data_IF_075421199370
#
_entry.id   IF_075421199370
#
_cell.length_a   1.000
_cell.length_b   1.000
_cell.length_c   1.000
_cell.angle_alpha   90.00
_cell.angle_beta   90.00
_cell.angle_gamma   90.00
#
_symmetry.space_group_name_H-M   'P 1'
#
loop_
_entity.id
_entity.type
_entity.pdbx_description
1 polymer ?
#
# COMPACT_ATOMS: atom_id res chain seq x y z
N UNK A 1 -2.97 3.37 -11.48
CA UNK A 1 -1.90 3.20 -11.18
C UNK A 1 -1.44 2.91 -9.95
N UNK A 2 -0.51 2.12 -8.76
CA UNK A 2 -0.69 1.76 -8.28
C UNK A 2 0.42 2.27 -7.58
N UNK A 3 0.52 2.85 -5.90
CA UNK A 3 1.29 3.24 -4.84
C UNK A 3 1.82 2.09 -4.00
N UNK A 4 3.17 1.45 -4.12
CA UNK A 4 3.85 0.78 -3.50
C UNK A 4 4.41 1.49 -1.98
N UNK A 5 4.05 0.73 -0.65
CA UNK A 5 4.95 1.32 0.43
C UNK A 5 5.36 -0.25 1.10
N UNK A 6 6.48 0.31 0.88
CA UNK A 6 7.62 -1.30 2.02
C UNK A 6 7.84 -0.26 3.19
N UNK A 7 7.88 -1.14 4.13
CA UNK A 7 8.26 -0.62 5.37
C UNK A 7 9.38 -1.62 6.10
N UNK A 8 9.94 -1.43 6.94
CA UNK A 8 10.61 -1.88 8.21
C UNK A 8 10.78 -1.13 9.66
N UNK A 9 10.10 -1.42 10.11
CA UNK A 9 9.49 -0.62 11.65
C UNK A 9 10.29 -1.71 13.07
N UNK A 10 11.09 -1.03 13.95
CA UNK A 10 11.38 -1.28 14.97
C UNK A 10 9.98 -1.94 15.82
N UNK A 11 10.38 -3.01 16.45
CA UNK A 11 9.29 -3.73 17.26
C UNK A 11 9.70 -4.29 18.64
N UNK A 12 10.31 -3.58 18.95
CA UNK A 12 11.20 -3.85 20.66
C UNK A 12 10.87 -3.45 21.33
N UNK A 13 10.19 -1.89 21.75
CA UNK A 13 10.03 -1.53 22.77
C UNK A 13 8.31 -1.73 23.03
N UNK A 14 7.62 -0.47 23.30
CA UNK A 14 5.95 -0.75 23.32
C UNK A 14 6.07 0.72 22.92
N UNK A 15 6.56 1.37 22.50
CA UNK A 15 6.24 2.90 22.00
C UNK A 15 6.83 2.83 20.06
N UNK A 16 7.47 1.37 20.27
CA UNK A 16 7.85 0.99 18.88
C UNK A 16 6.49 0.11 18.17
N UNK A 17 6.28 -0.45 18.78
CA UNK A 17 5.10 -1.50 18.83
C UNK A 17 3.16 -0.83 18.56
N UNK A 18 3.36 0.89 19.25
CA UNK A 18 2.41 1.35 18.88
C UNK A 18 2.83 2.48 18.08
N UNK A 19 3.79 2.72 17.08
CA UNK A 19 3.99 3.24 16.20
C UNK A 19 3.92 2.56 15.33
N UNK A 20 3.92 1.40 15.12
CA UNK A 20 3.74 0.26 13.94
C UNK A 20 1.96 0.16 14.03
N UNK A 21 1.59 -0.10 15.10
CA UNK A 21 0.11 -0.43 15.22
C UNK A 21 -0.78 0.82 14.51
N UNK A 22 -0.11 2.46 14.95
CA UNK A 22 -0.82 3.38 14.42
C UNK A 22 -0.58 3.62 12.95
N UNK A 23 0.44 3.39 12.84
CA UNK A 23 0.88 3.66 10.82
C UNK A 23 0.20 2.36 9.62
N UNK A 24 0.61 1.24 10.29
CA UNK A 24 -0.85 -0.27 9.76
C UNK A 24 -2.31 0.46 9.98
N UNK A 25 -2.54 1.07 11.24
CA UNK A 25 -4.02 1.37 10.97
C UNK A 25 -4.15 2.69 10.15
N UNK A 26 -3.26 3.28 9.62
CA UNK A 26 -3.39 4.78 8.80
C UNK A 26 -3.37 4.02 7.43
N UNK A 27 -2.61 2.87 7.11
CA UNK A 27 -2.95 2.82 5.88
C UNK A 27 -3.69 2.23 5.34
N UNK A 28 -4.61 0.91 6.30
CA UNK A 28 -5.62 0.30 6.02
C UNK A 28 -6.83 1.30 6.28
N UNK A 29 -6.75 2.74 7.04
CA UNK A 29 -8.08 3.32 6.53
C UNK A 29 -7.97 3.96 5.59
N UNK A 30 -6.57 4.70 5.02
CA UNK A 30 -6.42 5.65 3.02
C UNK A 30 -6.65 4.19 2.65
N UNK A 31 -6.81 2.91 2.81
CA UNK A 31 -7.62 2.09 1.80
C UNK A 31 -6.13 1.43 1.30
N UNK A 32 -5.09 1.09 1.63
CA UNK A 32 -3.99 0.25 1.33
C UNK A 32 -4.81 -1.09 1.12
N UNK A 33 -4.40 -1.29 0.89
CA UNK A 33 -4.28 -3.58 0.20
C UNK A 33 -2.84 -4.24 1.02
N UNK A 34 -3.68 -5.11 1.60
CA UNK A 34 -2.09 -5.65 1.86
C UNK A 34 -1.30 -6.65 1.20
N UNK A 35 -0.20 -6.36 0.56
CA UNK A 35 -0.20 -7.85 -0.31
C UNK A 35 1.02 -9.02 0.30
N UNK A 36 1.75 -8.50 1.06
CA UNK A 36 2.38 -9.35 2.24
C UNK A 36 3.13 -8.38 3.15
N UNK A 37 3.67 -8.93 4.29
CA UNK A 37 4.38 -8.51 5.42
C UNK A 37 5.07 -7.07 5.04
N UNK A 38 4.73 -6.14 5.75
CA UNK A 38 5.60 -4.99 5.57
C UNK A 38 5.49 -4.24 4.15
N UNK A 39 4.21 -4.80 2.83
CA UNK A 39 4.24 -4.33 1.56
C UNK A 39 3.20 -4.16 1.59
N UNK A 40 2.34 -2.73 1.47
CA UNK A 40 0.88 -2.43 1.00
C UNK A 40 1.15 -2.01 -0.58
N UNK A 41 -0.20 -1.71 -0.66
CA UNK A 41 -0.37 -1.18 -2.34
C UNK A 41 -1.50 -0.51 -2.50
N UNK A 42 -2.01 0.62 -3.14
CA UNK A 42 -3.05 1.25 -2.88
C UNK A 42 -3.55 1.62 -4.90
N UNK A 43 -4.80 1.19 -5.08
CA UNK A 43 -4.86 1.66 -6.48
C UNK A 43 -5.15 3.41 -6.45
N UNK A 44 -4.94 4.21 -7.45
CA UNK A 44 -4.84 5.53 -7.73
C UNK A 44 -5.18 5.92 -8.94
N UNK A 45 -6.22 6.68 -9.38
CA UNK A 45 -6.64 7.13 -10.63
C UNK A 45 -5.98 8.38 -10.71
N UNK A 46 -5.00 8.45 -11.03
CA UNK A 46 -3.97 9.73 -11.88
C UNK A 46 -2.74 10.13 -10.90
N UNK A 47 -2.28 10.76 -11.60
CA UNK A 47 -1.14 11.78 -10.62
C UNK A 47 -1.83 12.97 -9.74
N UNK A 48 -2.82 13.46 -9.84
CA UNK A 48 -3.47 14.65 -8.28
C UNK A 48 -3.62 13.40 -7.12
N UNK A 49 -3.98 12.19 -7.26
CA UNK A 49 -4.43 11.10 -6.27
C UNK A 49 -2.92 10.70 -6.07
N UNK A 50 -2.06 10.55 -6.62
CA UNK A 50 -0.74 9.87 -6.26
C UNK A 50 -0.38 11.01 -5.48
N UNK A 51 -0.34 12.51 -5.92
CA UNK A 51 0.40 13.64 -4.83
C UNK A 51 -0.37 13.67 -3.58
N UNK A 52 -1.68 13.73 -3.66
CA UNK A 52 -2.26 13.82 -2.52
C UNK A 52 -1.78 12.43 -1.27
N UNK A 53 -1.87 11.25 -1.56
CA UNK A 53 -1.35 10.43 -1.38
C UNK A 53 -0.37 10.29 -0.50
N UNK A 54 0.37 10.62 -1.36
CA UNK A 54 2.09 10.68 -0.65
C UNK A 54 2.35 12.07 0.28
N UNK A 55 1.29 13.14 0.14
CA UNK A 55 1.36 13.96 1.43
C UNK A 55 0.76 13.26 2.29
N UNK A 56 -0.09 12.79 2.55
CA UNK A 56 -1.01 12.07 3.69
C UNK A 56 -0.13 10.73 4.48
N UNK A 57 0.59 10.28 3.08
CA UNK A 57 1.42 9.37 3.74
C UNK A 57 3.02 9.98 4.42
N UNK A 58 3.63 11.11 4.06
CA UNK A 58 4.34 11.88 5.10
C UNK A 58 4.06 12.46 6.04
N UNK A 59 2.53 13.06 6.02
CA UNK A 59 2.20 13.39 7.02
C UNK A 59 1.80 12.75 8.57
N UNK A 60 2.08 11.55 8.08
CA UNK A 60 1.53 10.07 9.04
C UNK A 60 2.93 9.39 9.06
N UNK A 61 3.96 9.18 8.99
CA UNK A 61 5.00 8.74 9.21
C UNK A 61 5.66 8.55 10.44
N UNK A 62 6.26 7.36 10.39
CA UNK A 62 6.14 7.06 12.13
C UNK A 62 7.64 7.87 12.59
N UNK A 63 8.21 7.64 13.39
CA UNK A 63 9.25 8.67 14.24
C UNK A 63 10.82 7.92 13.67
N UNK A 64 10.64 6.42 13.55
CA UNK A 64 11.84 5.64 13.26
C UNK A 64 11.24 4.41 12.43
N UNK A 65 12.32 3.66 12.10
CA UNK A 65 12.26 2.90 10.90
C UNK A 65 12.91 3.30 9.56
N UNK A 66 12.73 2.61 8.47
CA UNK A 66 12.69 2.81 6.97
C UNK A 66 11.33 1.98 6.40
N UNK A 67 11.25 3.44 5.92
CA UNK A 67 10.00 3.63 4.73
C UNK A 67 10.06 3.92 3.40
N UNK A 68 9.89 2.92 2.22
CA UNK A 68 9.96 3.51 0.76
C UNK A 68 8.36 3.12 0.16
N UNK A 69 8.57 4.35 -0.84
CA UNK A 69 7.31 4.24 -1.64
C UNK A 69 7.63 3.83 -3.01
N UNK A 70 6.84 3.61 -3.71
CA UNK A 70 7.53 3.32 -5.52
C UNK A 70 5.86 3.55 -6.13
N UNK A 71 5.90 4.21 -7.07
CA UNK A 71 4.76 4.62 -8.09
C UNK A 71 5.06 3.44 -8.93
N UNK A 72 4.06 2.64 -9.29
CA UNK A 72 3.89 1.18 -10.62
C UNK A 72 2.93 1.34 -11.65
N UNK A 73 2.93 1.20 -13.09
CA UNK A 73 1.84 1.62 -13.60
C UNK A 73 0.92 -0.31 -13.02
N UNK A 74 -0.12 -0.27 -13.68
CA UNK A 74 -0.82 -1.38 -13.63
C UNK A 74 -0.26 -2.54 -14.05
N UNK A 75 -0.06 -2.05 -15.52
CA UNK A 75 0.58 -3.17 -16.15
C UNK A 75 2.06 -4.25 -15.56
N UNK A 76 2.89 -3.15 -14.82
CA UNK A 76 3.80 -3.69 -14.03
C UNK A 76 3.39 -4.48 -12.73
N UNK A 77 2.45 -4.10 -12.35
CA UNK A 77 2.15 -4.45 -11.01
C UNK A 77 1.12 -5.89 -11.51
N UNK A 78 0.58 -6.37 -12.63
CA UNK A 78 0.14 -6.96 -12.57
C UNK A 78 1.00 -8.24 -13.34
N UNK A 79 2.38 -7.52 -13.85
CA UNK A 79 3.20 -8.35 -13.71
C UNK A 79 3.93 -9.06 -12.86
N UNK A 80 3.72 -8.73 -11.31
CA UNK A 80 4.68 -9.16 -10.39
C UNK A 80 4.21 -11.08 -10.45
N UNK A 81 5.54 -11.44 -10.37
CA UNK A 81 5.56 -12.88 -10.61
C UNK A 81 5.50 -13.40 -9.58
N UNK A 82 4.25 -14.33 -8.72
CA UNK A 82 4.60 -15.13 -7.64
C UNK A 82 5.46 -16.21 -8.28
N UNK A 83 6.62 -16.39 -7.22
CA UNK A 83 7.23 -17.37 -7.33
C UNK A 83 7.51 -18.62 -6.45
N UNK A 84 6.07 -18.08 -5.22
CA UNK A 84 6.00 -19.16 -3.51
C UNK A 84 5.04 -18.93 -3.15
N UNK A 85 3.72 -19.78 -2.84
CA UNK A 85 2.58 -19.47 -2.78
C UNK A 85 1.30 -19.54 -3.33
N UNK A 86 0.26 -18.96 -2.86
CA UNK A 86 -1.23 -18.53 -3.06
C UNK A 86 -1.61 -17.02 -3.44
N UNK A 87 -1.97 -16.43 -4.42
CA UNK A 87 -2.13 -15.13 -4.69
C UNK A 87 -3.16 -15.17 -3.91
N UNK A 88 -3.31 -13.82 -3.17
CA UNK A 88 -4.76 -13.46 -2.28
C UNK A 88 -5.53 -12.98 -2.77
N UNK A 89 -7.31 -13.04 -2.41
CA UNK A 89 -8.32 -12.74 -3.19
C UNK A 89 -8.04 -11.16 -3.43
N UNK A 90 -7.50 -10.60 -2.70
CA UNK A 90 -7.66 -8.73 -3.03
C UNK A 90 -6.50 -8.57 -4.15
N UNK A 91 -6.19 -9.81 -4.70
CA UNK A 91 -4.88 -9.29 -5.92
C UNK A 91 -6.12 -10.28 -7.49
N UNK A 92 -7.13 -10.87 -6.80
CA UNK A 92 -7.93 -11.44 -7.82
C UNK A 92 -8.67 -10.11 -9.06
N UNK A 93 -8.21 -10.20 -9.90
CA UNK A 93 -8.10 -8.39 -11.08
C UNK A 93 -9.44 -8.06 -10.34
N UNK A 94 -9.61 -6.58 -9.70
CA UNK A 94 -10.09 -5.64 -10.28
C UNK A 94 -10.45 -5.14 -11.82
N UNK A 95 -11.46 -6.20 -12.29
CA UNK A 95 -11.50 -5.71 -13.93
C UNK A 95 -12.28 -4.41 -13.19
N UNK A 96 -11.41 -3.29 -13.72
CA UNK A 96 -12.60 -1.63 -13.99
C UNK A 96 -13.73 -2.29 -15.33
N UNK A 97 -14.21 -3.05 -15.14
CA UNK A 97 -15.32 -3.54 -15.92
C UNK A 97 -16.23 -2.02 -15.71
N UNK A 98 -16.36 -1.13 -16.09
CA UNK A 98 -16.82 0.10 -16.22
C UNK A 98 -18.48 -0.31 -15.90
N UNK A 99 -19.08 -0.62 -15.40
CA UNK A 99 -20.26 -0.82 -15.24
C UNK A 99 -21.40 0.19 -15.29
N UNK A 100 -21.31 0.76 -17.18
CA UNK A 100 -21.80 2.03 -17.42
C UNK A 100 -23.66 1.21 -17.10
N UNK A 101 -24.08 1.60 -15.90
CA UNK A 101 -25.47 1.38 -15.94
C UNK A 101 -26.64 2.60 -16.69
N UNK A 102 -26.79 2.25 -17.46
CA UNK A 102 -27.61 3.11 -18.48
C UNK A 102 -29.42 3.17 -17.46
#
# INVERSE_FOLDING_TARGET
MRLLVFFDLPMVTKAEKRAYVQFRRFLLNDGYDMIQWSVYSRLLNGADAQQKHLKRLVENLPPDGSIRCMTVTEKQYAGIQLLVGMPLFQEKKVTADQMLLF
#
